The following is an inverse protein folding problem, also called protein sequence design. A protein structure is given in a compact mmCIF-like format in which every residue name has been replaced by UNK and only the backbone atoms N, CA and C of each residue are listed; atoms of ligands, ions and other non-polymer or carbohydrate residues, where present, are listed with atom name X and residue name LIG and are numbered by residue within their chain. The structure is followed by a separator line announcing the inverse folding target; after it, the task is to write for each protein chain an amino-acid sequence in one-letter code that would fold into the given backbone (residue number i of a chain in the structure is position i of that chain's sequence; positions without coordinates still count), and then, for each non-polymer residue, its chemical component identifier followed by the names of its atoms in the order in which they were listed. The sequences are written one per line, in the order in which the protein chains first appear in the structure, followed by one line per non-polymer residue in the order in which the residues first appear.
data_IF_413415164124
#
_entry.id   IF_413415164124
#
_cell.length_a   1.000
_cell.length_b   1.000
_cell.length_c   1.000
_cell.angle_alpha   90.00
_cell.angle_beta   90.00
_cell.angle_gamma   90.00
#
_symmetry.space_group_name_H-M   'P 1'
#
loop_
_entity.id
_entity.type
_entity.pdbx_description
1 polymer ?
#
# COMPACT_ATOMS: atom_id res chain seq x y z
N UNK A 1 32.05 12.20 27.75
CA UNK A 1 31.13 12.06 28.40
C UNK A 1 29.95 13.67 28.66
N UNK A 2 30.72 14.01 29.21
CA UNK A 2 30.33 15.55 30.20
C UNK A 2 29.78 16.34 29.14
N UNK A 3 30.21 16.62 27.83
CA UNK A 3 29.97 17.85 27.07
C UNK A 3 28.82 16.72 26.24
N UNK A 4 28.60 15.52 25.88
CA UNK A 4 27.73 14.56 25.09
C UNK A 4 26.37 14.69 25.57
N UNK A 5 26.42 14.70 27.28
CA UNK A 5 25.08 14.55 28.23
C UNK A 5 24.65 16.27 28.06
N UNK A 6 25.91 17.49 28.30
CA UNK A 6 24.91 18.70 27.87
C UNK A 6 24.14 18.99 26.63
N UNK A 7 25.29 18.62 25.57
CA UNK A 7 24.73 18.64 24.32
C UNK A 7 22.88 17.92 24.05
N UNK A 8 22.87 16.85 24.86
CA UNK A 8 21.60 16.19 24.50
C UNK A 8 20.83 16.86 25.33
N UNK A 9 21.31 16.90 26.51
CA UNK A 9 20.08 17.99 27.36
C UNK A 9 19.75 19.36 27.35
N UNK A 10 20.66 19.76 26.46
CA UNK A 10 20.00 21.37 25.42
C UNK A 10 19.35 20.98 24.45
N UNK A 11 19.52 20.05 23.37
CA UNK A 11 18.71 19.66 22.45
C UNK A 11 17.22 19.06 23.00
N UNK A 12 17.49 18.25 24.03
CA UNK A 12 16.06 17.74 24.49
C UNK A 12 15.38 18.93 24.82
N UNK A 13 16.23 19.95 25.70
CA UNK A 13 14.93 21.09 25.91
C UNK A 13 14.89 22.14 24.74
N UNK A 14 15.59 21.99 23.65
CA UNK A 14 15.43 22.83 22.49
C UNK A 14 14.08 22.29 21.99
N UNK A 15 13.96 21.43 21.65
CA UNK A 15 13.41 19.95 21.35
C UNK A 15 11.72 20.10 21.57
N UNK A 16 11.88 20.45 22.93
CA UNK A 16 10.50 20.58 23.79
C UNK A 16 9.86 21.95 23.83
N UNK A 17 10.59 23.19 23.31
CA UNK A 17 10.34 24.76 23.29
C UNK A 17 10.28 24.83 22.07
N UNK A 18 10.48 24.43 20.79
CA UNK A 18 9.93 24.56 19.96
C UNK A 18 9.44 23.08 18.78
N UNK A 19 8.55 22.71 18.96
CA UNK A 19 7.62 21.97 18.87
C UNK A 19 7.55 22.17 17.09
N UNK A 20 7.32 23.55 16.74
CA UNK A 20 7.40 24.06 15.00
C UNK A 20 8.34 23.85 14.67
N UNK A 21 9.58 24.10 14.87
CA UNK A 21 10.96 23.57 14.00
C UNK A 21 11.09 22.38 13.87
N UNK A 22 11.09 21.68 14.36
CA UNK A 22 10.97 20.12 14.37
C UNK A 22 10.62 19.64 13.62
N UNK A 23 9.22 20.12 13.33
CA UNK A 23 8.36 19.73 12.29
C UNK A 23 8.66 19.91 11.14
N UNK A 24 8.98 21.24 10.64
CA UNK A 24 9.81 21.95 9.80
C UNK A 24 10.62 21.13 9.06
N UNK A 25 12.01 20.84 10.06
CA UNK A 25 13.14 20.00 9.91
C UNK A 25 12.03 18.61 9.00
N UNK A 26 11.57 18.17 9.72
CA UNK A 26 10.93 16.67 9.52
C UNK A 26 10.19 17.19 8.11
N UNK A 27 9.34 18.17 7.71
CA UNK A 27 9.23 18.01 6.78
C UNK A 27 10.05 18.43 5.85
N UNK A 28 11.03 18.97 5.40
CA UNK A 28 12.15 19.55 4.62
C UNK A 28 12.88 18.49 4.37
N UNK A 29 13.21 17.44 5.21
CA UNK A 29 13.98 16.30 5.57
C UNK A 29 12.85 15.49 4.18
N UNK A 30 11.79 15.17 4.95
CA UNK A 30 10.66 14.48 4.32
C UNK A 30 10.95 14.60 2.31
N UNK A 31 10.33 16.25 2.23
CA UNK A 31 10.47 16.50 0.75
C UNK A 31 11.55 16.42 0.20
N UNK A 32 12.96 16.31 0.55
CA UNK A 32 14.33 16.08 0.42
C UNK A 32 14.28 14.61 0.34
N UNK A 33 13.91 13.90 0.62
CA UNK A 33 13.99 12.18 0.94
C UNK A 33 12.68 11.66 -0.21
N UNK A 34 11.78 12.43 -0.68
CA UNK A 34 10.71 12.23 -2.15
C UNK A 34 11.49 12.65 -3.23
N UNK A 35 12.40 13.91 -3.30
CA UNK A 35 12.98 14.04 -4.73
C UNK A 35 14.11 13.01 -4.98
N UNK A 36 15.06 12.61 -3.58
CA UNK A 36 16.31 11.32 -4.37
C UNK A 36 15.36 10.43 -4.66
N UNK A 37 14.07 10.27 -4.67
CA UNK A 37 13.49 8.19 -4.45
C UNK A 37 13.31 8.10 -6.04
N UNK A 38 13.05 9.33 -7.15
CA UNK A 38 11.99 8.87 -8.52
C UNK A 38 13.44 8.01 -9.31
N UNK A 39 14.51 7.52 -8.69
CA UNK A 39 15.41 6.56 -9.53
C UNK A 39 15.39 4.91 -9.01
N UNK A 40 15.23 5.00 -7.60
CA UNK A 40 15.26 3.55 -7.00
C UNK A 40 14.07 3.26 -6.17
N UNK A 41 12.96 3.48 -6.71
CA UNK A 41 11.74 2.82 -5.60
C UNK A 41 11.48 1.33 -5.00
N UNK A 42 11.86 0.69 -5.07
CA UNK A 42 12.25 -0.92 -4.62
C UNK A 42 13.07 -0.40 -3.28
N UNK A 43 14.49 0.66 -3.75
CA UNK A 43 15.47 0.04 -2.84
C UNK A 43 14.98 1.22 -1.42
N UNK A 44 14.13 2.21 -1.86
CA UNK A 44 13.65 2.89 -1.08
C UNK A 44 12.80 2.33 0.12
N UNK A 45 11.79 2.12 -0.73
CA UNK A 45 10.47 1.08 -0.16
C UNK A 45 11.05 0.41 1.10
N UNK A 46 12.59 -0.49 0.72
CA UNK A 46 13.00 -1.41 1.53
C UNK A 46 13.66 -0.78 3.00
N UNK A 47 14.51 0.65 2.79
CA UNK A 47 15.19 1.37 3.78
C UNK A 47 14.27 1.80 5.03
N UNK A 48 13.02 2.18 3.74
CA UNK A 48 11.89 2.97 5.03
C UNK A 48 11.19 1.98 5.86
N UNK A 49 10.90 0.80 5.15
CA UNK A 49 10.52 -0.52 5.67
C UNK A 49 11.72 -0.45 6.81
N UNK A 50 12.47 -1.05 6.89
CA UNK A 50 13.79 -1.29 7.45
C UNK A 50 13.99 -0.41 9.10
N UNK A 51 13.99 0.93 8.57
CA UNK A 51 13.86 1.74 9.56
C UNK A 51 12.83 2.02 10.40
N UNK A 52 11.17 2.02 9.79
CA UNK A 52 10.38 1.81 10.56
C UNK A 52 10.31 0.48 11.15
N UNK A 53 10.39 -0.54 10.69
CA UNK A 53 10.67 -1.83 11.97
C UNK A 53 11.19 -1.59 13.01
N UNK A 54 12.65 -0.81 12.58
CA UNK A 54 13.77 -0.53 13.24
C UNK A 54 12.83 0.34 14.87
N UNK A 55 11.82 1.35 14.21
CA UNK A 55 11.61 2.18 15.05
C UNK A 55 10.51 1.24 15.84
N UNK A 56 9.92 0.29 15.51
CA UNK A 56 9.34 -0.44 15.73
C UNK A 56 9.66 -1.55 17.03
N UNK A 57 10.70 -2.07 16.89
CA UNK A 57 11.46 -2.70 17.51
C UNK A 57 12.28 -1.60 19.16
N UNK A 58 12.28 -0.74 18.80
CA UNK A 58 12.80 0.83 19.64
C UNK A 58 11.37 0.34 20.48
N UNK A 59 10.28 1.05 20.56
CA UNK A 59 9.24 1.26 20.67
C UNK A 59 9.28 -0.04 21.78
N UNK A 60 9.68 -1.65 21.39
CA UNK A 60 9.46 -2.96 21.97
C UNK A 60 9.98 -2.49 23.07
N UNK A 61 11.44 -2.16 22.66
CA UNK A 61 13.11 -2.10 23.80
C UNK A 61 12.64 -0.97 24.73
N UNK A 62 11.33 0.03 24.62
CA UNK A 62 11.11 1.06 25.32
C UNK A 62 11.80 1.30 26.51
N UNK A 63 11.57 -0.06 27.58
CA UNK A 63 11.56 0.26 29.34
C UNK A 63 13.26 -0.23 29.26
N UNK A 64 14.09 -0.45 28.13
CA UNK A 64 15.24 -1.37 28.49
C UNK A 64 16.22 0.53 27.84
N UNK A 65 15.70 1.01 27.06
CA UNK A 65 15.80 2.50 26.15
C UNK A 65 15.96 3.15 27.53
N UNK A 66 14.85 3.41 28.42
CA UNK A 66 15.17 4.36 29.35
C UNK A 66 15.42 4.25 30.58
N UNK A 67 16.35 2.69 30.84
CA UNK A 67 16.96 2.51 31.52
C UNK A 67 18.77 2.68 30.88
N UNK A 68 18.54 2.11 29.62
CA UNK A 68 20.10 2.75 28.93
C UNK A 68 20.34 4.16 29.32
N UNK A 69 19.91 4.93 28.76
CA UNK A 69 19.59 6.23 28.63
C UNK A 69 20.00 6.91 30.14
N UNK A 70 18.68 6.58 31.42
CA UNK A 70 19.25 6.74 32.36
C UNK A 70 20.56 6.55 33.03
N UNK A 71 20.95 5.23 32.77
CA UNK A 71 22.47 4.95 33.00
C UNK A 71 23.92 5.32 32.27
N UNK A 72 23.23 5.97 30.87
CA UNK A 72 24.81 6.44 30.32
C UNK A 72 24.70 7.86 30.21
N UNK A 73 23.25 9.10 30.30
CA UNK A 73 23.39 10.24 30.62
C UNK A 73 22.68 10.55 31.72
N UNK A 74 22.44 9.60 32.54
CA UNK A 74 22.25 10.02 34.21
C UNK A 74 20.98 11.00 34.29
N UNK A 75 19.93 10.90 33.42
CA UNK A 75 18.60 11.93 33.16
C UNK A 75 17.63 10.51 32.32
N UNK A 76 16.54 10.61 33.33
CA UNK A 76 15.01 9.89 33.05
C UNK A 76 14.66 10.35 31.95
N UNK A 77 14.27 9.52 30.83
CA UNK A 77 13.41 10.03 29.37
C UNK A 77 11.99 10.37 30.12
N UNK A 78 11.78 11.43 29.79
CA UNK A 78 10.37 12.02 30.22
C UNK A 78 9.44 11.23 29.28
N UNK A 79 8.13 11.06 30.25
CA UNK A 79 7.02 10.19 29.93
C UNK A 79 6.29 10.56 27.94
N UNK A 80 6.18 12.56 28.28
CA UNK A 80 5.91 12.87 27.55
C UNK A 80 6.73 12.73 26.30
N UNK A 81 7.81 12.63 26.14
CA UNK A 81 8.89 12.25 24.70
C UNK A 81 8.44 10.99 24.44
N UNK A 82 8.31 9.97 25.28
CA UNK A 82 8.09 8.45 24.90
C UNK A 82 6.45 8.49 24.68
N UNK A 83 5.60 8.85 24.51
CA UNK A 83 4.32 8.76 24.07
C UNK A 83 4.73 9.59 22.70
N UNK A 84 4.98 10.90 22.68
CA UNK A 84 5.37 11.42 20.90
C UNK A 84 6.06 10.80 20.49
N UNK A 85 7.46 10.28 20.88
CA UNK A 85 7.83 9.11 19.73
C UNK A 85 6.95 7.90 19.61
N UNK A 86 6.41 7.20 20.82
CA UNK A 86 5.15 6.20 19.95
C UNK A 86 4.30 6.92 19.19
N UNK A 87 3.99 7.99 19.18
CA UNK A 87 3.00 8.56 18.04
C UNK A 87 3.39 8.73 16.99
N UNK A 88 4.59 9.60 16.50
CA UNK A 88 5.50 9.25 15.57
C UNK A 88 5.52 8.08 14.84
N UNK A 89 5.80 7.13 15.58
CA UNK A 89 6.19 5.40 14.65
C UNK A 89 4.60 5.27 13.96
N UNK A 90 3.63 5.59 15.11
CA UNK A 90 2.14 5.02 14.55
C UNK A 90 1.89 5.50 13.48
N UNK A 91 2.10 7.29 13.29
CA UNK A 91 1.98 7.80 12.67
C UNK A 91 2.55 7.60 10.91
N UNK A 92 3.51 7.74 11.03
CA UNK A 92 4.70 7.74 10.13
C UNK A 92 4.65 6.12 9.38
N UNK A 93 4.33 5.44 10.03
CA UNK A 93 3.82 3.66 9.73
C UNK A 93 2.45 3.27 9.15
N UNK A 94 1.39 4.46 9.51
CA UNK A 94 0.06 4.36 8.85
C UNK A 94 0.52 5.25 7.51
N UNK A 95 0.93 6.61 7.62
CA UNK A 95 1.43 7.24 6.56
C UNK A 95 2.15 6.67 5.04
N UNK A 96 3.02 5.93 5.77
CA UNK A 96 3.80 5.13 4.94
C UNK A 96 3.18 3.76 4.12
N UNK A 97 2.44 3.24 4.93
CA UNK A 97 1.16 2.13 4.63
C UNK A 97 0.18 1.97 3.92
N UNK A 98 -0.11 3.35 3.94
CA UNK A 98 -1.76 3.71 3.52
C UNK A 98 -1.64 3.86 2.01
N UNK A 99 -1.01 4.12 0.91
CA UNK A 99 -0.94 4.41 -0.58
C UNK A 99 -0.77 3.13 -1.24
N UNK A 100 -0.34 2.30 -0.78
CA UNK A 100 0.14 0.72 -0.91
C UNK A 100 -1.09 0.38 -0.70
N UNK A 101 -1.97 0.57 0.89
CA UNK A 101 -3.56 -0.27 0.70
C UNK A 101 -4.53 0.54 -0.10
N UNK A 102 -4.02 1.97 0.01
CA UNK A 102 -5.09 2.51 -1.20
C UNK A 102 -5.03 2.25 -2.81
N UNK A 103 -3.96 1.79 -3.23
CA UNK A 103 -4.01 1.31 -4.47
C UNK A 103 -4.26 0.27 -5.13
N UNK A 104 -4.12 -0.51 -4.11
CA UNK A 104 -4.50 -2.18 -3.92
C UNK A 104 -5.43 -2.77 -3.41
N UNK A 105 -6.59 -1.39 -3.04
CA UNK A 105 -7.77 -2.02 -2.86
C UNK A 105 -8.97 -1.93 -3.52
N UNK A 106 -9.69 -3.18 -3.88
CA UNK A 106 -10.84 -3.12 -4.50
C UNK A 106 -11.58 -2.38 -3.83
N UNK A 107 -11.92 -1.43 -4.14
CA UNK A 107 -13.40 -0.88 -3.60
C UNK A 107 -14.52 -0.98 -3.03
N UNK A 108 -15.09 -2.12 -4.63
CA UNK A 108 -16.13 -2.62 -4.61
C UNK A 108 -16.38 -4.33 -3.92
N UNK A 109 -15.54 -4.03 -2.69
CA UNK A 109 -15.36 -5.41 -2.31
C UNK A 109 -15.12 -5.08 -0.44
N UNK A 110 -14.85 -6.29 0.71
CA UNK A 110 -14.80 -6.08 1.80
C UNK A 110 -13.39 -5.20 2.22
N UNK A 111 -12.59 -5.29 1.38
CA UNK A 111 -11.54 -4.32 1.36
C UNK A 111 -11.17 -3.03 1.51
N UNK A 112 -12.60 -2.57 1.09
CA UNK A 112 -12.61 -1.22 1.80
C UNK A 112 -12.61 -0.79 2.97
N UNK A 113 -13.12 -2.07 4.03
CA UNK A 113 -13.68 -1.66 5.48
C UNK A 113 -12.43 -1.71 5.78
N UNK A 114 -11.16 -2.59 5.94
CA UNK A 114 -9.75 -2.51 6.03
C UNK A 114 -8.96 -1.34 5.80
N UNK A 115 -8.87 -1.09 4.46
CA UNK A 115 -8.34 0.01 4.25
C UNK A 115 -9.19 1.68 4.60
N UNK A 116 -9.89 1.61 4.84
CA UNK A 116 -11.00 2.90 5.45
C UNK A 116 -10.78 2.43 6.75
N UNK A 117 -10.49 1.86 7.38
CA UNK A 117 -9.87 1.69 9.11
C UNK A 117 -8.52 2.01 9.29
N UNK A 118 -7.60 1.51 8.63
CA UNK A 118 -6.13 2.71 8.22
C UNK A 118 -6.06 4.14 8.40
N UNK A 119 -7.09 4.64 7.13
CA UNK A 119 -7.24 6.17 6.95
C UNK A 119 -7.86 6.69 8.25
N UNK A 120 -9.30 6.00 8.79
CA UNK A 120 -9.65 6.88 10.13
C UNK A 120 -8.47 6.68 11.37
N UNK A 121 -7.54 5.74 11.35
CA UNK A 121 -6.67 5.55 12.47
C UNK A 121 -5.29 6.50 12.34
N UNK A 122 -4.89 6.86 11.09
CA UNK A 122 -4.15 7.87 10.32
C UNK A 122 -4.93 9.05 10.88
N UNK A 123 -5.91 9.56 10.87
CA UNK A 123 -6.43 10.78 10.99
C UNK A 123 -6.46 10.68 12.33
N UNK A 124 -6.48 9.42 13.56
CA UNK A 124 -6.65 9.68 14.83
C UNK A 124 -5.30 10.02 15.14
N UNK A 125 -4.25 9.99 14.05
CA UNK A 125 -3.16 9.95 14.62
C UNK A 125 -2.31 11.03 14.72
N UNK A 126 -2.76 12.02 13.63
CA UNK A 126 -2.88 13.51 13.56
C UNK A 126 -3.34 14.31 14.43
N UNK A 127 -4.27 14.19 14.76
CA UNK A 127 -4.98 14.68 15.82
C UNK A 127 -4.90 14.81 17.36
N UNK A 128 -3.78 15.42 18.05
CA UNK A 128 -3.68 15.35 19.59
C UNK A 128 -4.28 15.15 20.34
N UNK A 129 -5.49 15.88 20.25
CA UNK A 129 -6.52 15.82 21.20
C UNK A 129 -7.07 14.43 21.08
N UNK A 130 -7.05 13.92 20.22
CA UNK A 130 -8.00 12.78 20.17
C UNK A 130 -7.02 11.47 20.17
N UNK A 131 -6.01 11.82 19.68
CA UNK A 131 -4.77 10.46 20.27
C UNK A 131 -4.61 10.30 21.89
N UNK A 132 -3.94 11.37 22.50
CA UNK A 132 -3.80 11.70 23.89
C UNK A 132 -4.94 11.36 24.86
N UNK A 133 -5.89 12.15 24.34
CA UNK A 133 -6.57 12.38 25.32
C UNK A 133 -8.24 11.21 25.43
N UNK A 134 -8.55 10.84 23.93
CA UNK A 134 -9.51 10.21 24.05
C UNK A 134 -9.28 8.13 23.46
N UNK A 135 -8.28 8.15 22.78
CA UNK A 135 -7.76 6.78 22.46
C UNK A 135 -6.44 6.50 23.42
N UNK A 136 -5.44 6.90 23.72
CA UNK A 136 -4.59 6.47 24.54
C UNK A 136 -5.18 6.26 26.31
N UNK A 137 -5.85 7.06 26.81
CA UNK A 137 -6.81 6.51 27.99
C UNK A 137 -7.04 5.11 28.19
N UNK A 138 -8.04 4.70 26.58
CA UNK A 138 -8.68 3.25 26.60
C UNK A 138 -8.07 2.59 26.07
N UNK A 139 -7.33 1.99 27.56
CA UNK A 139 -6.06 0.72 27.18
C UNK A 139 -6.22 -0.54 26.29
N UNK A 140 -7.74 -1.12 25.85
CA UNK A 140 -7.92 -1.72 24.89
C UNK A 140 -8.05 -1.55 23.75
N UNK A 141 -8.62 -0.18 23.35
CA UNK A 141 -8.48 0.37 22.25
C UNK A 141 -7.37 0.89 21.85
N UNK A 142 -6.52 1.68 22.71
CA UNK A 142 -4.62 1.62 22.27
C UNK A 142 -4.25 0.37 21.43
N UNK A 143 -4.55 -0.49 22.32
CA UNK A 143 -3.83 -1.98 22.11
C UNK A 143 -4.35 -2.85 20.90
N UNK A 144 -5.23 -1.93 20.81
CA UNK A 144 -5.82 -3.06 19.60
C UNK A 144 -5.71 -1.84 18.30
N UNK A 145 -5.35 -0.33 18.16
CA UNK A 145 -4.63 0.57 17.64
C UNK A 145 -3.54 0.04 17.45
N UNK A 146 -2.57 -0.26 18.10
CA UNK A 146 -0.82 -0.18 18.05
C UNK A 146 -1.01 -1.89 17.35
N UNK A 147 -1.09 -2.88 17.55
CA UNK A 147 -1.43 -4.10 17.35
C UNK A 147 -1.92 -3.98 15.67
N UNK A 148 -3.40 -3.23 15.45
CA UNK A 148 -3.51 -3.43 13.97
C UNK A 148 -2.54 -2.36 13.36
N UNK A 149 -1.73 -0.92 13.72
CA UNK A 149 -0.81 -0.52 12.96
C UNK A 149 0.54 -1.47 12.79
N UNK A 150 0.92 -2.35 13.48
CA UNK A 150 1.70 -2.93 13.56
C UNK A 150 1.54 -3.92 12.36
N UNK A 151 0.42 -4.94 12.54
CA UNK A 151 -0.02 -5.77 11.67
C UNK A 151 -0.47 -5.25 10.09
N UNK A 152 -0.53 -4.29 9.78
CA UNK A 152 -0.36 -3.12 8.20
C UNK A 152 1.18 -3.16 7.81
N UNK A 153 1.79 -2.59 8.99
CA UNK A 153 3.29 -2.11 8.49
C UNK A 153 3.87 -3.73 7.86
N UNK A 154 3.68 -4.66 9.14
CA UNK A 154 4.18 -6.00 8.86
C UNK A 154 3.73 -6.86 7.29
N UNK A 155 2.32 -6.92 7.01
CA UNK A 155 1.94 -6.67 5.32
C UNK A 155 2.56 -5.84 4.36
N UNK A 156 2.99 -5.11 4.87
CA UNK A 156 4.17 -4.20 3.86
C UNK A 156 5.33 -4.61 3.43
N UNK A 157 5.69 -4.37 4.94
CA UNK A 157 6.89 -4.51 5.00
C UNK A 157 7.96 -6.06 4.66
N UNK A 158 7.14 -7.40 5.31
CA UNK A 158 7.47 -8.45 5.24
C UNK A 158 8.08 -8.95 3.82
N UNK A 159 6.93 -8.71 2.92
CA UNK A 159 7.10 -9.38 1.62
C UNK A 159 8.22 -8.51 0.67
N UNK A 160 8.35 -7.28 0.79
CA UNK A 160 9.45 -6.37 0.02
C UNK A 160 10.75 -6.70 0.64
N UNK A 161 10.56 -6.78 2.22
CA UNK A 161 12.38 -7.25 2.44
C UNK A 161 12.75 -8.22 2.63
N UNK A 162 11.70 -9.33 2.85
CA UNK A 162 12.14 -11.15 2.86
C UNK A 162 12.14 -11.60 1.84
N UNK A 163 11.07 -11.10 0.33
CA UNK A 163 10.54 -11.91 -0.58
C UNK A 163 9.76 -12.96 -0.06
N UNK A 164 9.09 -13.11 0.79
CA UNK A 164 8.03 -13.56 0.83
C UNK A 164 6.80 -13.82 0.63
N UNK A 165 5.93 -14.85 -0.20
CA UNK A 165 4.63 -14.30 -0.41
C UNK A 165 3.65 -13.89 0.41
N UNK A 166 2.74 -12.90 -0.05
CA UNK A 166 1.59 -12.14 0.51
C UNK A 166 1.12 -12.95 1.37
N UNK A 167 0.57 -14.70 0.53
CA UNK A 167 -0.02 -15.58 1.79
C UNK A 167 1.02 -15.95 3.01
N UNK A 168 2.08 -16.24 3.44
CA UNK A 168 3.17 -16.27 4.00
C UNK A 168 3.47 -15.20 5.27
N UNK A 169 3.21 -13.96 4.33
CA UNK A 169 3.84 -12.41 5.35
C UNK A 169 2.13 -12.26 5.90
N UNK A 170 1.11 -12.52 5.37
CA UNK A 170 -0.57 -12.07 6.33
C UNK A 170 -0.40 -12.88 7.66
N UNK A 171 0.68 -14.29 7.52
CA UNK A 171 0.34 -15.35 8.38
C UNK A 171 1.66 -15.25 9.56
N UNK A 172 2.33 -14.57 8.94
CA UNK A 172 3.47 -13.89 9.95
C UNK A 172 3.31 -12.30 10.56
N UNK A 173 2.19 -11.86 9.62
CA UNK A 173 2.01 -10.59 10.43
C UNK A 173 0.73 -10.75 11.34
N UNK A 174 0.14 -11.38 11.51
CA UNK A 174 -1.03 -11.36 12.22
C UNK A 174 -0.51 -12.43 13.61
N UNK A 175 0.04 -13.23 13.31
CA UNK A 175 0.80 -13.71 14.40
C UNK A 175 1.79 -12.57 15.10
N UNK A 176 2.85 -12.10 14.64
CA UNK A 176 3.28 -11.27 15.69
C UNK A 176 2.42 -10.01 15.84
N UNK A 177 1.90 -9.53 15.15
CA UNK A 177 0.96 -8.13 15.59
C UNK A 177 0.24 -9.09 16.69
N UNK A 178 -0.72 -9.94 16.65
CA UNK A 178 -1.26 -10.34 17.70
C UNK A 178 -0.83 -10.77 19.37
N UNK A 179 0.57 -11.62 18.86
CA UNK A 179 1.38 -12.35 19.98
C UNK A 179 1.36 -10.93 20.97
N UNK A 180 2.25 -9.45 20.27
CA UNK A 180 3.15 -9.00 20.84
C UNK A 180 2.14 -7.81 21.46
N UNK A 181 0.74 -7.53 20.99
CA UNK A 181 -0.21 -6.81 21.05
C UNK A 181 -1.08 -7.44 22.84
N UNK A 182 -1.84 -8.98 22.54
CA UNK A 182 -2.03 -9.32 23.34
C UNK A 182 -1.27 -9.97 24.58
N UNK A 183 -0.14 -10.10 24.30
CA UNK A 183 1.26 -10.65 25.73
C UNK A 183 0.91 -9.39 26.36
N UNK A 184 1.26 -8.34 25.94
CA UNK A 184 1.60 -6.50 26.41
C UNK A 184 0.07 -6.28 27.59
N UNK A 185 -1.11 -6.45 26.52
CA UNK A 185 -2.37 -5.89 27.48
C UNK A 185 -2.57 -6.97 28.54
N UNK A 186 -2.08 -8.46 28.45
CA UNK A 186 -2.61 -9.55 29.28
C UNK A 186 -1.70 -8.90 30.87
N UNK A 187 -0.22 -8.32 30.74
CA UNK A 187 0.34 -7.99 31.20
C UNK A 187 -0.10 -7.21 32.69
N UNK A 188 -0.92 -6.16 32.60
CA UNK A 188 -1.55 -5.05 32.58
C UNK A 188 -2.65 -5.29 33.60
N UNK A 189 -3.69 -6.81 33.69
CA UNK A 189 -4.07 -6.90 34.41
C UNK A 189 -3.87 -7.60 35.75
N UNK A 190 -4.85 -7.30 36.99
CA UNK A 190 -3.91 -7.74 38.15
C UNK A 190 -3.92 -9.16 38.81
N UNK A 191 -4.78 -9.85 37.33
CA UNK A 191 -4.88 -11.38 37.89
C UNK A 191 -3.52 -12.29 38.28
N UNK A 192 -4.07 -13.48 38.99
CA UNK A 192 -2.71 -14.38 38.69
C UNK A 192 -2.07 -15.29 37.42
N UNK A 193 -0.67 -15.15 37.30
CA UNK A 193 0.04 -15.52 35.85
C UNK A 193 -0.92 -16.65 35.43
N UNK A 194 -1.51 -17.31 35.49
CA UNK A 194 -2.61 -18.63 35.09
C UNK A 194 -3.60 -17.69 34.29
N UNK A 195 -3.84 -17.10 34.79
CA UNK A 195 -5.16 -16.28 34.36
C UNK A 195 -4.93 -15.32 33.17
N UNK A 196 -4.16 -14.62 34.02
CA UNK A 196 -3.28 -13.91 32.88
C UNK A 196 -3.03 -14.36 31.55
N UNK A 197 -2.38 -15.65 31.73
CA UNK A 197 -1.34 -16.60 30.36
C UNK A 197 -3.13 -17.37 29.52
N UNK A 198 -3.42 -17.72 30.44
CA UNK A 198 -4.89 -17.86 29.74
C UNK A 198 -5.39 -16.75 29.23
N UNK A 199 -6.19 -16.12 29.13
CA UNK A 199 -6.66 -14.60 29.13
C UNK A 199 -5.64 -14.26 27.46
N UNK A 200 -4.02 -13.92 27.62
CA UNK A 200 -3.78 -13.97 26.71
C UNK A 200 -3.93 -14.80 25.29
N UNK A 201 -4.00 -15.99 25.44
CA UNK A 201 -4.30 -17.01 24.57
C UNK A 201 -5.50 -17.03 24.43
N UNK A 202 -6.54 -16.31 24.86
CA UNK A 202 -7.76 -16.76 24.40
C UNK A 202 -8.10 -15.43 23.52
N UNK A 203 -7.22 -14.51 23.62
CA UNK A 203 -7.34 -13.47 22.68
C UNK A 203 -6.77 -13.53 21.40
N UNK A 204 -5.26 -14.05 21.91
CA UNK A 204 -4.94 -14.06 20.83
C UNK A 204 -5.37 -15.31 19.64
N UNK A 205 -5.90 -16.30 20.25
CA UNK A 205 -6.85 -17.40 19.42
C UNK A 205 -8.04 -16.66 19.02
N UNK A 206 -8.50 -15.68 19.17
CA UNK A 206 -9.92 -15.16 18.73
C UNK A 206 -9.34 -14.06 17.96
N UNK A 207 -8.20 -13.18 18.28
CA UNK A 207 -7.60 -11.95 17.19
C UNK A 207 -7.25 -12.78 15.79
N UNK A 208 -6.60 -14.01 16.28
CA UNK A 208 -6.08 -15.17 15.04
C UNK A 208 -7.54 -15.47 13.86
N UNK A 209 -8.32 -16.69 14.85
CA UNK A 209 -9.82 -16.52 14.47
C UNK A 209 -10.56 -15.46 13.44
N UNK A 210 -10.90 -13.97 13.91
CA UNK A 210 -11.53 -13.43 13.12
C UNK A 210 -9.75 -12.87 12.62
N UNK A 211 -8.94 -12.64 11.98
CA UNK A 211 -8.09 -12.30 11.17
C UNK A 211 -8.11 -13.93 9.94
N UNK A 212 -8.12 -15.03 10.68
CA UNK A 212 -8.23 -16.01 9.27
C UNK A 212 -9.76 -15.76 8.19
N UNK A 213 -11.04 -15.31 9.43
CA UNK A 213 -11.98 -15.43 8.63
C UNK A 213 -12.08 -14.17 7.80
N UNK A 214 -11.32 -13.34 8.15
CA UNK A 214 -11.51 -11.41 7.58
C UNK A 214 -10.26 -11.21 6.52
N UNK A 215 -9.67 -12.64 6.31
CA UNK A 215 -8.42 -12.47 5.53
C UNK A 215 -8.59 -11.45 4.14
N UNK A 216 -9.56 -12.11 3.61
CA UNK A 216 -9.99 -11.64 2.10
C UNK A 216 -10.69 -10.25 2.15
N UNK A 217 -10.82 -9.44 2.86
CA UNK A 217 -10.76 -8.34 3.20
C UNK A 217 -9.40 -7.36 3.50
N UNK A 218 -8.46 -8.13 3.60
CA UNK A 218 -7.06 -7.52 3.30
C UNK A 218 -6.73 -7.38 2.21
N UNK A 219 -6.55 -5.96 1.45
CA UNK A 219 -5.59 -5.74 0.44
C UNK A 219 -4.12 -6.36 0.55
N UNK A 220 -3.87 -7.17 -0.96
CA UNK A 220 -2.34 -7.16 -0.72
C UNK A 220 -1.50 -5.74 -1.21
N UNK A 221 -1.05 -5.82 -0.16
CA UNK A 221 -0.59 -4.43 -0.10
C UNK A 221 0.80 -4.34 -1.15
N UNK A 222 1.35 -4.96 -1.56
CA UNK A 222 2.45 -5.07 -2.59
C UNK A 222 2.38 -5.39 -4.13
N UNK A 223 1.03 -5.92 -4.35
CA UNK A 223 0.25 -6.43 -5.56
C UNK A 223 -0.77 -5.47 -6.34
N UNK A 224 -0.28 -4.73 -6.92
CA UNK A 224 -1.65 -4.11 -8.08
C UNK A 224 -1.45 -4.83 -9.87
N UNK A 225 -2.38 -4.42 -10.41
CA UNK A 225 -2.77 -4.79 -11.62
C UNK A 225 -2.28 -3.37 -12.49
N UNK A 226 -1.18 -3.54 -13.48
CA UNK A 226 -0.79 -3.07 -14.41
C UNK A 226 -1.45 -2.54 -15.76
N UNK A 227 -2.03 -3.63 -16.26
CA UNK A 227 -2.74 -3.94 -16.89
C UNK A 227 -3.65 -4.97 -17.19
N UNK A 228 -5.05 -4.89 -17.88
CA UNK A 228 -5.89 -6.03 -17.60
C UNK A 228 -6.45 -6.36 -18.87
N UNK A 229 -6.68 -7.02 -19.69
CA UNK A 229 -7.54 -7.18 -21.17
C UNK A 229 -8.21 -8.85 -21.31
N UNK A 230 -9.66 -8.50 -21.90
CA UNK A 230 -10.49 -10.12 -21.97
C UNK A 230 -10.32 -9.87 -23.49
N UNK A 231 -9.41 -10.81 -24.02
CA UNK A 231 -9.36 -10.61 -25.64
C UNK A 231 -9.55 -12.23 -25.99
N UNK A 232 -9.07 -12.16 -27.85
CA UNK A 232 -9.24 -13.62 -28.33
C UNK A 232 -8.26 -13.73 -28.42
N UNK A 233 -7.00 -13.12 -28.76
CA UNK A 233 -5.66 -13.14 -29.17
C UNK A 233 -4.87 -12.64 -28.26
N UNK A 234 -3.53 -13.18 -27.99
CA UNK A 234 -2.26 -13.18 -27.39
C UNK A 234 -1.30 -12.53 -28.70
N UNK A 235 -0.41 -11.46 -28.87
CA UNK A 235 0.69 -11.42 -29.40
C UNK A 235 1.77 -12.31 -28.92
N UNK A 236 1.73 -13.30 -29.89
CA UNK A 236 3.15 -14.16 -28.88
C UNK A 236 4.44 -13.69 -29.23
N UNK A 237 4.80 -12.56 -29.74
CA UNK A 237 6.23 -11.96 -29.86
C UNK A 237 6.19 -10.87 -28.94
N UNK A 238 5.14 -9.98 -28.29
CA UNK A 238 5.21 -8.90 -27.73
C UNK A 238 4.66 -9.25 -26.26
N UNK A 239 4.54 -10.88 -26.38
CA UNK A 239 3.30 -11.12 -25.17
C UNK A 239 2.37 -10.33 -24.50
N UNK A 240 1.41 -9.56 -25.68
CA UNK A 240 0.68 -7.93 -25.66
C UNK A 240 -0.76 -8.81 -25.75
N UNK A 241 -1.87 -8.46 -24.94
CA UNK A 241 -3.39 -8.79 -25.12
C UNK A 241 -3.45 -7.90 -26.64
N UNK A 242 -4.46 -8.25 -27.36
CA UNK A 242 -5.29 -7.81 -28.56
C UNK A 242 -6.13 -7.05 -27.99
N UNK A 243 -6.78 -6.55 -28.93
CA UNK A 243 -8.25 -5.66 -28.83
C UNK A 243 -9.15 -5.66 -27.43
N UNK A 244 -9.02 -5.42 -26.38
CA UNK A 244 -9.62 -5.45 -25.19
C UNK A 244 -11.57 -5.49 -25.36
N UNK A 245 -12.03 -6.41 -24.88
CA UNK A 245 -13.66 -7.25 -25.39
C UNK A 245 -14.28 -6.82 -24.06
N UNK A 246 -15.10 -6.17 -24.12
CA UNK A 246 -16.57 -5.62 -22.81
C UNK A 246 -17.64 -6.59 -23.37
N UNK A 247 -18.10 -6.76 -24.25
CA UNK A 247 -19.63 -7.23 -24.98
C UNK A 247 -18.72 -8.17 -26.11
N UNK A 248 -19.38 -9.82 -25.90
CA UNK A 248 -19.29 -10.75 -27.56
C UNK A 248 -20.47 -11.59 -27.22
N UNK A 249 -20.88 -11.55 -28.65
CA UNK A 249 -21.45 -12.87 -28.76
C UNK A 249 -20.95 -14.21 -28.56
N UNK A 250 -22.56 -15.23 -27.75
CA UNK A 250 -21.88 -16.46 -27.66
C UNK A 250 -21.09 -17.03 -28.92
N UNK A 251 -21.61 -16.75 -30.20
CA UNK A 251 -20.92 -17.32 -31.30
C UNK A 251 -19.47 -17.15 -31.41
N UNK A 252 -19.03 -16.20 -31.18
CA UNK A 252 -17.38 -15.70 -30.90
C UNK A 252 -16.67 -16.54 -30.16
N UNK A 253 -17.57 -17.54 -29.12
CA UNK A 253 -16.40 -18.04 -28.22
C UNK A 253 -15.39 -19.31 -29.06
N UNK A 254 -15.70 -19.78 -30.74
CA UNK A 254 -15.45 -20.76 -31.13
C UNK A 254 -13.56 -21.22 -30.70
N UNK A 255 -12.84 -19.87 -30.66
CA UNK A 255 -11.25 -19.67 -30.26
C UNK A 255 -10.72 -19.80 -29.01
N UNK A 256 -12.24 -19.61 -27.89
CA UNK A 256 -12.18 -19.27 -26.69
C UNK A 256 -11.50 -17.61 -26.20
N UNK A 257 -11.31 -17.30 -24.49
CA UNK A 257 -11.05 -15.82 -24.28
C UNK A 257 -9.75 -16.23 -23.76
N UNK A 258 -8.83 -15.57 -23.23
CA UNK A 258 -7.70 -14.76 -22.63
C UNK A 258 -8.17 -13.97 -21.83
N UNK A 259 -7.52 -14.44 -20.42
CA UNK A 259 -7.96 -13.64 -19.23
C UNK A 259 -6.15 -13.27 -19.31
N UNK A 260 -6.42 -11.76 -19.75
CA UNK A 260 -4.82 -11.03 -19.46
C UNK A 260 -4.53 -10.35 -18.04
N UNK A 261 -3.17 -10.33 -17.64
CA UNK A 261 -3.36 -9.92 -16.19
C UNK A 261 -1.66 -8.86 -16.20
N UNK A 262 -0.82 -7.85 -16.52
CA UNK A 262 -0.04 -7.56 -15.79
C UNK A 262 0.06 -7.04 -14.24
N UNK A 263 1.06 -7.79 -13.49
CA UNK A 263 0.96 -7.20 -12.12
C UNK A 263 2.29 -6.83 -11.48
N UNK A 264 2.15 -5.60 -10.66
CA UNK A 264 3.63 -5.61 -10.31
C UNK A 264 3.18 -6.36 -9.18
N UNK A 265 4.90 -6.44 -8.96
CA UNK A 265 4.65 -7.30 -7.58
C UNK A 265 6.86 -6.80 -7.41
N UNK A 266 6.96 -6.90 -5.77
CA UNK A 266 8.42 -6.45 -5.73
C UNK A 266 9.33 -7.32 -6.36
N UNK A 267 10.41 -6.96 -6.37
CA UNK A 267 11.77 -7.80 -7.04
C UNK A 267 11.91 -9.21 -6.28
N UNK A 268 12.21 -10.27 -6.80
CA UNK A 268 12.13 -11.51 -5.87
C UNK A 268 11.18 -12.21 -5.61
N UNK A 269 9.85 -11.56 -5.32
CA UNK A 269 8.66 -12.01 -5.10
C UNK A 269 7.79 -13.45 -5.58
N UNK A 270 8.17 -14.57 -4.79
CA UNK A 270 7.42 -15.39 -5.86
C UNK A 270 5.92 -15.65 -5.13
N UNK A 271 4.44 -15.45 -6.16
CA UNK A 271 3.51 -15.56 -5.87
C UNK A 271 2.68 -16.03 -6.74
N UNK A 272 1.16 -17.51 -5.87
CA UNK A 272 0.67 -17.94 -6.62
C UNK A 272 -0.35 -16.99 -7.02
N UNK A 273 -0.95 -16.58 -7.48
CA UNK A 273 -2.23 -16.11 -8.31
C UNK A 273 -3.91 -16.85 -9.00
N UNK A 274 -4.71 -16.49 -8.58
CA UNK A 274 -5.98 -16.98 -9.77
C UNK A 274 -6.95 -16.22 -10.52
N UNK A 275 -6.92 -16.68 -11.62
CA UNK A 275 -7.97 -16.30 -12.42
C UNK A 275 -8.92 -17.04 -11.78
N UNK A 276 -9.89 -16.70 -11.10
CA UNK A 276 -11.40 -17.29 -11.08
C UNK A 276 -12.61 -16.72 -11.87
N UNK A 277 -12.53 -17.24 -12.72
CA UNK A 277 -14.12 -17.30 -13.67
C UNK A 277 -15.20 -16.79 -13.18
N UNK A 278 -16.34 -16.01 -13.06
CA UNK A 278 -18.08 -16.53 -12.70
C UNK A 278 -18.76 -15.83 -13.65
N UNK A 279 -19.70 -16.42 -13.57
CA UNK A 279 -20.92 -15.95 -14.59
C UNK A 279 -22.15 -16.15 -13.80
N UNK A 280 -22.90 -14.74 -13.72
CA UNK A 280 -23.37 -14.10 -12.63
C UNK A 280 -23.56 -14.75 -11.46
N UNK A 281 -22.41 -14.45 -10.90
CA UNK A 281 -21.90 -14.50 -9.40
C UNK A 281 -21.53 -15.84 -8.97
N UNK A 282 -21.47 -16.57 -10.00
CA UNK A 282 -21.47 -18.31 -9.48
C UNK A 282 -19.80 -18.62 -10.32
N UNK A 283 -19.07 -19.06 -9.51
CA UNK A 283 -17.50 -19.63 -9.85
C UNK A 283 -17.86 -20.86 -10.72
N UNK A 284 -17.29 -20.96 -12.25
CA UNK A 284 -17.13 -21.39 -13.27
C UNK A 284 -15.78 -22.11 -13.33
N UNK A 285 -14.70 -21.20 -13.04
CA UNK A 285 -13.75 -22.34 -12.93
C UNK A 285 -12.60 -21.59 -12.07
N UNK A 286 -11.37 -21.95 -11.55
CA UNK A 286 -10.66 -21.12 -11.05
C UNK A 286 -9.00 -21.63 -11.58
N UNK A 287 -8.38 -20.89 -12.15
CA UNK A 287 -7.18 -21.25 -12.85
C UNK A 287 -5.76 -20.70 -12.13
N UNK A 288 -5.06 -21.55 -12.03
CA UNK A 288 -3.46 -20.86 -11.24
C UNK A 288 -2.47 -20.87 -12.06
N UNK A 289 -2.08 -19.41 -11.43
CA UNK A 289 -0.79 -18.89 -12.46
C UNK A 289 -0.02 -18.48 -11.46
N UNK A 290 0.97 -18.73 -11.90
CA UNK A 290 2.33 -18.28 -10.91
C UNK A 290 3.35 -17.17 -11.96
N UNK A 291 3.43 -16.23 -10.54
CA UNK A 291 4.12 -14.79 -11.28
C UNK A 291 5.21 -14.85 -10.35
N UNK A 292 6.52 -14.01 -11.19
CA UNK A 292 7.63 -13.55 -10.51
C UNK A 292 8.05 -12.25 -10.48
N UNK A 293 8.17 -11.19 -9.48
CA UNK A 293 8.52 -10.00 -9.07
C UNK A 293 9.70 -9.23 -10.03
N UNK A 294 9.71 -7.89 -9.98
CA UNK A 294 10.82 -7.09 -10.91
C UNK A 294 11.04 -6.71 -11.68
N UNK A 295 9.73 -6.70 -12.42
CA UNK A 295 9.82 -5.74 -14.05
C UNK A 295 9.14 -4.75 -13.83
N UNK A 296 9.28 -3.48 -13.53
CA UNK A 296 8.68 -2.23 -14.00
C UNK A 296 7.71 -2.21 -14.59
N UNK A 297 7.17 -2.99 -15.63
CA UNK A 297 6.21 -3.24 -16.33
C UNK A 297 5.16 -4.07 -15.76
N UNK A 298 4.99 -4.69 -14.44
CA UNK A 298 4.56 -5.97 -14.11
C UNK A 298 5.06 -7.51 -14.39
N UNK A 299 4.81 -8.52 -14.39
CA UNK A 299 4.92 -9.69 -14.66
C UNK A 299 3.62 -9.79 -15.71
N UNK A 300 4.01 -10.55 -16.60
CA UNK A 300 2.51 -10.63 -17.15
C UNK A 300 2.42 -12.27 -17.70
N UNK A 301 0.69 -12.29 -17.48
CA UNK A 301 0.14 -13.59 -16.84
C UNK A 301 -1.00 -14.16 -17.32
N UNK A 302 -1.84 -14.50 -18.08
CA UNK A 302 -2.64 -15.10 -18.88
C UNK A 302 -3.52 -16.40 -18.74
N UNK A 303 -4.79 -16.57 -18.55
CA UNK A 303 -5.57 -17.94 -18.80
C UNK A 303 -6.34 -17.79 -19.70
N UNK A 304 -6.32 -19.29 -20.81
CA UNK A 304 -7.06 -19.42 -22.12
C UNK A 304 -8.03 -20.46 -21.57
N UNK A 305 -9.63 -19.84 -21.90
CA UNK A 305 -10.44 -20.77 -21.71
C UNK A 305 -10.93 -21.31 -22.93
N UNK A 306 -10.93 -22.05 -23.09
CA UNK A 306 -11.59 -22.82 -24.12
C UNK A 306 -13.37 -23.51 -24.32
N UNK A 307 -13.48 -24.00 -22.58
CA UNK A 307 -14.32 -24.83 -22.18
C UNK A 307 -15.46 -23.80 -21.63
N UNK A 308 -16.51 -23.06 -22.35
CA UNK A 308 -17.45 -22.55 -21.56
C UNK A 308 -18.81 -23.26 -21.35
N UNK A 309 -19.55 -23.04 -20.64
CA UNK A 309 -21.08 -23.70 -20.23
C UNK A 309 -21.94 -23.78 -21.64
N UNK A 310 -23.33 -24.70 -21.74
CA UNK A 310 -23.95 -24.89 -22.72
C UNK A 310 -24.72 -23.70 -22.54
N UNK A 311 -24.95 -22.71 -21.50
CA UNK A 311 -25.47 -21.07 -21.94
C UNK A 311 -24.75 -20.31 -21.12
N UNK A 312 -23.79 -19.37 -22.22
CA UNK A 312 -22.66 -19.03 -21.48
C UNK A 312 -23.09 -17.32 -21.17
N UNK A 313 -24.25 -17.23 -21.57
CA UNK A 313 -25.22 -15.94 -21.31
C UNK A 313 -24.75 -15.14 -20.16
N UNK A 314 -24.44 -14.02 -19.95
CA UNK A 314 -25.01 -13.20 -19.27
C UNK A 314 -23.57 -12.34 -19.05
N UNK A 315 -23.43 -11.81 -17.32
CA UNK A 315 -22.03 -11.09 -16.62
C UNK A 315 -21.31 -12.05 -16.45
N UNK A 316 -19.91 -12.00 -16.82
CA UNK A 316 -18.71 -12.55 -16.86
C UNK A 316 -17.97 -11.60 -15.68
N UNK A 317 -17.57 -12.49 -14.73
CA UNK A 317 -16.60 -11.80 -14.21
C UNK A 317 -15.24 -12.53 -13.31
N UNK A 318 -14.09 -11.57 -13.69
CA UNK A 318 -12.56 -12.77 -13.96
C UNK A 318 -12.12 -11.60 -12.50
N UNK A 319 -12.20 -12.61 -11.63
CA UNK A 319 -11.38 -12.22 -10.55
C UNK A 319 -9.97 -12.56 -10.16
N UNK A 320 -9.11 -11.85 -9.99
CA UNK A 320 -7.52 -12.03 -9.97
C UNK A 320 -7.23 -12.13 -7.94
N UNK A 321 -6.86 -13.11 -7.85
CA UNK A 321 -6.89 -13.68 -6.08
C UNK A 321 -5.44 -14.24 -5.96
N UNK A 322 -4.98 -14.02 -4.32
CA UNK A 322 -4.11 -14.67 -4.40
C UNK A 322 -4.36 -15.86 -4.10
N UNK A 323 -3.01 -16.35 -3.59
CA UNK A 323 -3.29 -17.82 -2.60
C UNK A 323 -4.33 -17.63 -1.25
N UNK A 324 -4.10 -16.63 -0.68
CA UNK A 324 -4.88 -15.73 0.29
C UNK A 324 -5.96 -14.90 0.44
N UNK A 325 -6.56 -15.31 -0.87
CA UNK A 325 -8.16 -15.16 -1.19
C UNK A 325 -8.12 -13.87 -1.29
N UNK A 326 -7.27 -13.05 -1.21
CA UNK A 326 -7.17 -11.34 -1.42
C UNK A 326 -7.07 -11.45 -2.61
N UNK A 327 -8.22 -10.55 -3.06
CA UNK A 327 -8.64 -9.74 -4.81
C UNK A 327 -6.89 -8.76 -4.76
N UNK A 328 -6.43 -8.94 -5.85
CA UNK A 328 -5.73 -8.29 -6.87
C UNK A 328 -6.20 -7.35 -7.79
N UNK A 329 -7.39 -7.80 -8.44
CA UNK A 329 -8.59 -6.78 -9.11
C UNK A 329 -9.18 -7.73 -9.57
N UNK A 330 -10.27 -6.96 -10.42
CA UNK A 330 -11.67 -7.34 -11.13
C UNK A 330 -11.57 -6.78 -12.84
N UNK A 331 -11.59 -7.78 -13.75
CA UNK A 331 -11.96 -8.23 -15.07
C UNK A 331 -13.44 -8.44 -15.44
N UNK A 332 -14.52 -7.68 -15.95
CA UNK A 332 -15.25 -7.92 -16.38
C UNK A 332 -15.99 -7.70 -17.42
N UNK A 333 -16.89 -8.72 -18.10
CA UNK A 333 -17.60 -8.46 -19.96
C UNK A 333 -18.97 -9.68 -19.58
N UNK A 334 -19.98 -9.44 -21.03
CA UNK A 334 -20.51 -9.84 -20.90
C UNK A 334 -21.05 -10.46 -22.33
N UNK A 335 -21.46 -11.63 -22.25
CA UNK A 335 -21.74 -12.80 -23.18
C UNK A 335 -23.04 -12.20 -23.34
N UNK A 336 -23.25 -11.95 -24.86
CA UNK A 336 -24.91 -12.26 -25.55
C UNK A 336 -25.61 -13.42 -26.50
N UNK A 337 -26.67 -13.10 -26.76
CA UNK A 337 -26.77 -14.25 -27.40
C UNK A 337 -27.20 -14.05 -28.99
N UNK A 338 -27.07 -13.21 -29.35
CA UNK A 338 -26.92 -12.64 -30.96
C UNK A 338 -25.62 -11.19 -30.89
N UNK A 339 -25.19 -11.40 -32.16
CA UNK A 339 -24.62 -10.06 -32.32
C UNK A 339 -25.55 -8.43 -32.58
N UNK A 340 -25.48 -8.41 -31.25
CA UNK A 340 -26.02 -6.64 -31.17
C UNK A 340 -24.74 -5.78 -31.56
N UNK A 341 -24.72 -5.65 -32.70
CA UNK A 341 -23.79 -4.18 -32.91
C UNK A 341 -24.28 -3.62 -32.30
N UNK A 342 -23.72 -3.53 -30.68
CA UNK A 342 -23.47 -2.02 -30.20
C UNK A 342 -22.25 -1.06 -30.98
N UNK A 343 -22.63 -0.33 -32.09
CA UNK A 343 -21.27 0.29 -32.67
C UNK A 343 -20.31 0.29 -31.77
N UNK A 344 -18.76 -0.13 -32.41
CA UNK A 344 -17.97 -0.29 -31.67
C UNK A 344 -17.19 1.36 -31.85
N UNK A 345 -17.91 1.65 -30.97
CA UNK A 345 -16.89 3.45 -30.96
C UNK A 345 -16.01 3.28 -30.52
N UNK A 346 -14.85 3.74 -31.53
CA UNK A 346 -13.35 3.80 -31.33
C UNK A 346 -13.03 5.07 -30.33
N UNK A 347 -13.37 4.41 -29.08
CA UNK A 347 -12.70 4.77 -28.29
C UNK A 347 -10.62 4.66 -28.21
N UNK A 348 -10.44 5.27 -28.84
CA UNK A 348 -8.85 5.65 -28.88
C UNK A 348 -8.66 5.98 -27.59
N UNK A 349 -8.06 4.67 -27.04
CA UNK A 349 -7.03 5.61 -25.50
C UNK A 349 -7.33 6.52 -25.07
N UNK A 350 -7.91 6.91 -23.88
CA UNK A 350 -8.16 7.23 -22.52
C UNK A 350 -6.84 6.52 -21.81
N UNK A 351 -5.21 6.28 -21.66
CA UNK A 351 -4.65 5.50 -21.02
C UNK A 351 -4.70 5.67 -19.97
N UNK A 352 -6.39 5.02 -18.94
CA UNK A 352 -6.68 4.97 -17.35
C UNK A 352 -7.63 4.06 -17.76
N UNK A 353 -7.44 3.40 -16.65
CA UNK A 353 -8.00 2.41 -15.79
C UNK A 353 -8.35 2.76 -14.27
N UNK A 354 -9.37 3.55 -14.08
CA UNK A 354 -10.08 3.70 -12.87
C UNK A 354 -9.73 2.86 -11.88
N UNK A 355 -8.77 1.98 -11.53
CA UNK A 355 -8.51 1.72 -10.43
C UNK A 355 -7.10 2.49 -9.05
N UNK A 356 -6.88 3.31 -9.45
CA UNK A 356 -6.31 4.58 -8.56
C UNK A 356 -6.69 5.76 -9.28
N UNK A 357 -6.55 6.86 -7.79
CA UNK A 357 -6.84 7.94 -8.24
C UNK A 357 -5.69 8.48 -9.69
N UNK A 358 -6.67 9.14 -10.60
CA UNK A 358 -6.14 9.61 -11.70
C UNK A 358 -4.63 10.30 -12.02
N UNK A 359 -4.22 10.02 -13.01
CA UNK A 359 -2.48 11.07 -12.79
C UNK A 359 -2.90 12.07 -12.84
N UNK A 360 -3.21 12.69 -12.42
CA UNK A 360 -3.72 14.27 -11.62
C UNK A 360 -3.04 14.01 -10.12
N UNK A 361 -2.39 12.29 -9.75
CA UNK A 361 -1.50 12.39 -8.89
C UNK A 361 -0.17 11.35 -8.55
N UNK A 362 0.31 10.73 -10.28
CA UNK A 362 0.82 10.59 -10.87
C UNK A 362 1.87 11.38 -11.90
N UNK A 363 1.40 12.21 -12.60
CA UNK A 363 2.12 13.82 -12.41
C UNK A 363 2.46 13.62 -10.96
N UNK A 364 3.92 13.57 -10.32
CA UNK A 364 4.22 14.08 -9.34
C UNK A 364 4.17 15.35 -9.36
N UNK A 365 3.23 15.86 -8.35
CA UNK A 365 3.13 17.52 -8.22
C UNK A 365 4.53 18.14 -8.08
N UNK A 366 5.22 17.49 -8.09
CA UNK A 366 6.80 17.79 -8.46
C UNK A 366 6.91 18.33 -10.18
N UNK A 367 6.46 17.87 -11.00
CA UNK A 367 6.93 17.98 -12.19
C UNK A 367 6.10 19.21 -12.75
N UNK A 368 4.66 19.23 -12.45
CA UNK A 368 4.51 20.48 -12.57
C UNK A 368 4.74 21.84 -11.52
N UNK A 369 5.16 21.25 -10.34
CA UNK A 369 5.87 22.51 -9.44
C UNK A 369 7.52 22.83 -10.08
N UNK A 370 7.78 21.57 -10.85
CA UNK A 370 9.41 21.76 -11.37
C UNK A 370 9.14 22.48 -12.85
N UNK A 371 8.05 22.54 -13.42
CA UNK A 371 7.90 23.03 -14.73
C UNK A 371 7.17 24.86 -14.52
N UNK A 372 6.43 24.48 -13.64
CA UNK A 372 6.15 25.87 -12.94
C UNK A 372 7.51 26.69 -11.87
N UNK A 373 8.58 25.99 -11.63
CA UNK A 373 9.40 26.57 -10.82
C UNK A 373 10.72 26.76 -11.83
N UNK A 374 10.54 26.06 -12.71
CA UNK A 374 12.06 26.25 -13.77
C UNK A 374 11.18 27.67 -14.45
N UNK A 375 9.65 27.64 -14.96
CA UNK A 375 9.66 28.94 -15.39
C UNK A 375 9.58 30.09 -14.49
N UNK A 376 9.49 29.97 -13.23
CA UNK A 376 9.73 31.18 -12.26
C UNK A 376 11.05 31.91 -11.90
N UNK A 377 12.28 30.45 -12.74
CA UNK A 377 13.78 30.47 -12.34
C UNK A 377 14.04 31.29 -13.76
N UNK A 378 13.35 30.73 -15.00
CA UNK A 378 13.79 31.23 -16.28
C UNK A 378 13.39 32.53 -16.51
N UNK A 379 12.01 33.42 -15.59
CA UNK A 379 11.67 34.65 -15.47
C UNK A 379 12.52 35.30 -14.41
N UNK A 380 13.21 35.02 -13.86
CA UNK A 380 13.99 35.46 -12.67
C UNK A 380 15.38 35.78 -13.30
N UNK A 381 16.31 34.21 -13.92
CA UNK A 381 17.51 34.53 -14.54
C UNK A 381 17.96 35.31 -15.33
N UNK A 382 16.08 35.33 -16.36
CA UNK A 382 16.69 36.22 -17.65
C UNK A 382 17.41 35.45 -18.93
N UNK A 383 17.37 34.04 -18.80
CA UNK A 383 18.15 33.55 -19.99
C UNK A 383 16.95 33.41 -21.45
N UNK A 384 17.22 34.53 -22.13
CA UNK A 384 16.60 34.38 -23.24
C UNK A 384 17.35 33.18 -24.20
N UNK A 385 15.95 31.99 -24.77
CA UNK A 385 16.79 31.07 -25.70
C UNK A 385 17.13 31.53 -26.91
N UNK A 386 18.72 31.21 -27.07
CA UNK A 386 19.42 31.92 -28.21
C UNK A 386 18.69 31.25 -29.65
N UNK A 387 17.66 30.52 -30.08
CA UNK A 387 17.21 29.85 -31.35
C UNK A 387 15.85 30.36 -31.69
N UNK A 388 15.29 32.03 -31.46
CA UNK A 388 14.58 32.56 -32.47
C UNK A 388 15.22 33.69 -33.34
N UNK A 389 14.69 33.10 -35.03
CA UNK A 389 15.17 34.01 -35.45
C UNK A 389 14.48 35.47 -35.59
N UNK A 390 15.14 36.44 -35.68
CA UNK A 390 14.93 38.02 -35.69
C UNK A 390 13.67 38.31 -37.31
N UNK A 391 12.37 38.46 -36.45
CA UNK A 391 11.64 38.65 -37.84
C UNK A 391 12.05 40.31 -38.09
N UNK A 392 12.51 40.48 -39.53
CA UNK A 392 12.87 41.70 -39.87
C UNK A 392 11.88 42.47 -40.23
N UNK A 393 11.37 43.48 -39.29
CA UNK A 393 10.47 44.92 -39.61
C UNK A 393 10.59 45.14 -41.21
N UNK A 394 9.75 44.98 -41.78
CA UNK A 394 9.45 45.96 -43.07
C UNK A 394 9.17 46.88 -43.21
N UNK A 395 9.19 48.15 -43.36
CA UNK A 395 8.82 49.72 -42.95
C UNK A 395 7.73 49.49 -43.85
N UNK A 396 7.02 50.35 -43.52
CA UNK A 396 5.22 50.68 -44.11
C UNK A 396 5.82 52.24 -44.89
N UNK A 397 5.41 52.18 -46.13
CA UNK A 397 5.12 53.34 -47.20
C UNK A 397 3.38 53.09 -47.28
#
# INVERSE_FOLDING_TARGET
MARLTRIFSHLAKLAARYPGLLALLGFVSGVASFFLVEREQDKFAQLVSLLMLGGWVLLMLENLLKRGVSHWFGTELPDPVVRFATQMVHQESLFFVIPFFFITTAWNSGQMVFTGLLIAMAVVSVIDPVYYKWLAPKRWLYFFYHGFTLFAVLLTALPILLHIPTAKAYQWSLLIATLLSFLNMARDFSFGWWRRSALALTLVLGAAGVGILTRPWVPPATLWLTRVAVTTEIDDREKAPGKRIKTLSASQLDNGLYAYTAIHAPRGLNERIYHVWRLNGKTIDKIALDIQGGRQAGYRAWSHKLNFPPYPQGNWRIDVVTEAQQVIGVLRFRITEAQTIAEQQPETLPEKIITAPDELFREPIVNTLKEEGQTLLDTVTGEADPEQPIKEAEPKQ
#
